data_IF_202949989689
#
_entry.id   IF_202949989689
#
_cell.length_a   1.000
_cell.length_b   1.000
_cell.length_c   1.000
_cell.angle_alpha   90.00
_cell.angle_beta   90.00
_cell.angle_gamma   90.00
#
_symmetry.space_group_name_H-M   'P 1'
#
loop_
_entity.id
_entity.type
_entity.pdbx_description
1 polymer ?
#
# COMPACT_ATOMS: atom_id res chain seq x y z
N UNK A 1 89.26 -0.65 -64.86
CA UNK A 1 89.74 -0.34 -63.23
C UNK A 1 89.61 1.09 -63.43
N UNK A 2 88.74 1.51 -62.32
CA UNK A 2 88.08 2.56 -61.77
C UNK A 2 86.44 2.73 -60.96
N UNK A 3 86.81 2.88 -59.78
CA UNK A 3 85.93 2.87 -58.39
C UNK A 3 84.86 3.65 -59.12
N UNK A 4 83.58 3.72 -58.56
CA UNK A 4 82.77 5.40 -58.36
C UNK A 4 82.50 5.03 -57.09
N UNK A 5 82.24 7.03 -56.74
CA UNK A 5 82.35 7.65 -55.76
C UNK A 5 80.81 7.16 -54.67
N UNK A 6 80.94 6.77 -53.57
CA UNK A 6 79.61 7.07 -52.69
C UNK A 6 79.14 8.29 -52.54
N UNK A 7 77.97 8.57 -53.06
CA UNK A 7 77.38 10.03 -52.16
C UNK A 7 76.80 9.63 -50.75
N UNK A 8 76.28 10.63 -49.77
CA UNK A 8 75.89 10.55 -48.84
C UNK A 8 74.15 10.42 -48.54
N UNK A 9 73.39 9.31 -47.80
CA UNK A 9 72.27 8.54 -47.54
C UNK A 9 71.69 9.91 -46.77
N UNK A 10 70.74 10.46 -47.29
CA UNK A 10 69.91 11.33 -46.00
C UNK A 10 68.75 10.81 -45.15
N UNK A 11 69.30 10.81 -44.34
CA UNK A 11 68.30 9.94 -43.57
C UNK A 11 66.96 11.07 -43.49
N UNK A 12 65.97 10.30 -43.42
CA UNK A 12 64.65 10.78 -43.42
C UNK A 12 64.31 10.44 -42.03
N UNK A 13 63.74 11.08 -41.19
CA UNK A 13 63.39 11.03 -39.81
C UNK A 13 61.82 11.20 -40.01
N UNK A 14 60.97 9.66 -40.17
CA UNK A 14 59.48 9.38 -39.80
C UNK A 14 59.04 9.75 -38.92
N UNK A 15 58.53 11.10 -37.92
CA UNK A 15 57.85 11.38 -36.86
C UNK A 15 57.03 10.33 -36.93
N UNK A 16 56.63 9.61 -36.19
CA UNK A 16 55.38 8.56 -35.98
C UNK A 16 54.45 9.56 -34.67
N UNK A 17 53.49 10.12 -35.06
CA UNK A 17 53.05 11.01 -33.98
C UNK A 17 51.70 9.99 -33.66
N UNK A 18 51.91 9.48 -32.05
CA UNK A 18 51.35 8.73 -31.83
C UNK A 18 49.74 9.51 -30.73
N UNK A 19 48.04 9.24 -31.71
CA UNK A 19 47.51 9.91 -31.36
C UNK A 19 46.96 8.72 -30.25
N UNK A 20 46.99 9.33 -28.99
CA UNK A 20 46.54 8.76 -27.94
C UNK A 20 45.51 8.34 -28.04
N UNK A 21 44.36 7.32 -28.67
CA UNK A 21 42.81 7.63 -28.46
C UNK A 21 42.95 7.19 -26.89
N UNK A 22 43.08 7.60 -26.20
CA UNK A 22 41.91 7.38 -25.24
C UNK A 22 40.62 7.31 -25.07
N UNK A 23 40.60 5.65 -25.86
CA UNK A 23 38.98 5.13 -25.41
C UNK A 23 38.53 5.49 -23.79
N UNK A 24 37.41 6.50 -23.45
CA UNK A 24 36.79 6.04 -22.40
C UNK A 24 35.82 4.83 -22.20
N UNK A 25 36.76 4.06 -21.58
CA UNK A 25 36.34 2.74 -21.48
C UNK A 25 34.84 3.22 -20.77
N UNK A 26 33.63 3.03 -21.55
CA UNK A 26 31.96 2.80 -20.94
C UNK A 26 32.29 2.16 -19.49
N UNK A 27 31.91 2.35 -18.90
CA UNK A 27 32.16 1.65 -17.54
C UNK A 27 30.85 0.49 -17.81
N UNK A 28 30.92 -0.41 -17.80
CA UNK A 28 29.80 -1.50 -18.11
C UNK A 28 28.53 -1.55 -17.25
N UNK A 29 27.46 -1.61 -17.58
CA UNK A 29 26.40 -1.04 -17.08
C UNK A 29 26.14 -1.97 -16.24
N UNK A 30 26.14 -1.86 -14.26
CA UNK A 30 26.33 -2.79 -13.63
C UNK A 30 24.47 -3.10 -13.37
N UNK A 31 24.12 -4.33 -13.66
CA UNK A 31 23.30 -5.21 -13.62
C UNK A 31 22.94 -5.98 -12.25
N UNK A 32 22.07 -5.39 -11.41
CA UNK A 32 21.43 -5.73 -10.02
C UNK A 32 20.10 -6.91 -10.16
N UNK A 33 20.05 -7.86 -9.90
CA UNK A 33 18.50 -8.62 -9.81
C UNK A 33 17.95 -8.48 -8.52
N UNK A 34 16.93 -8.30 -8.78
CA UNK A 34 15.84 -7.74 -7.73
C UNK A 34 14.49 -8.80 -8.07
N UNK A 35 14.15 -9.37 -7.39
CA UNK A 35 12.97 -9.90 -6.91
C UNK A 35 11.91 -8.89 -6.11
N UNK A 36 10.35 -8.62 -6.61
CA UNK A 36 9.44 -7.81 -6.28
C UNK A 36 8.00 -8.37 -5.80
N UNK A 37 7.65 -9.40 -4.76
CA UNK A 37 6.61 -10.09 -4.63
C UNK A 37 5.79 -9.43 -3.84
N UNK A 38 3.87 -9.91 -4.43
CA UNK A 38 3.01 -9.55 -3.70
C UNK A 38 2.11 -11.15 -3.54
N UNK A 39 1.62 -11.24 -2.88
CA UNK A 39 0.72 -12.58 -2.89
C UNK A 39 -0.91 -11.51 -3.27
N UNK A 40 -1.40 -10.57 -3.35
CA UNK A 40 -2.25 -10.22 -4.38
C UNK A 40 -1.77 -10.30 -6.03
N UNK A 41 -3.07 -10.24 -6.71
CA UNK A 41 -2.33 -10.11 -8.13
C UNK A 41 -2.71 -8.57 -8.77
N UNK A 42 -2.65 -8.18 -9.94
CA UNK A 42 -2.54 -7.14 -10.26
C UNK A 42 -3.89 -6.78 -10.52
N UNK A 43 -4.57 -7.47 -10.20
CA UNK A 43 -5.76 -6.55 -10.31
C UNK A 43 -6.36 -5.67 -8.71
N UNK A 44 -5.38 -5.70 -7.98
CA UNK A 44 -5.22 -4.69 -7.12
C UNK A 44 -4.79 -3.65 -7.34
N UNK A 45 -5.08 -2.37 -7.30
CA UNK A 45 -4.68 -1.06 -7.47
C UNK A 45 -2.92 -0.95 -7.33
N UNK A 46 -2.86 -1.46 -5.91
CA UNK A 46 -1.55 -1.26 -5.53
C UNK A 46 0.08 -2.60 -5.93
N UNK A 47 -0.68 -3.52 -6.56
CA UNK A 47 -0.33 -3.99 -7.06
C UNK A 47 0.39 -3.75 -8.38
N UNK A 48 -0.72 -3.12 -9.60
CA UNK A 48 -0.42 -2.81 -10.30
C UNK A 48 0.31 -1.44 -10.97
N UNK A 49 0.24 -0.73 -10.17
CA UNK A 49 1.46 0.41 -9.72
C UNK A 49 2.78 -0.40 -9.31
N UNK A 50 2.73 -1.59 -9.14
CA UNK A 50 4.19 -1.86 -9.30
C UNK A 50 4.71 -1.90 -10.45
N UNK A 51 3.97 -2.88 -11.26
CA UNK A 51 4.21 -3.50 -12.70
C UNK A 51 4.14 -1.97 -13.95
N UNK A 52 2.95 -1.03 -13.57
CA UNK A 52 2.74 -0.36 -14.30
C UNK A 52 3.30 1.01 -14.31
N UNK A 53 4.02 1.54 -13.19
CA UNK A 53 4.68 2.92 -12.77
C UNK A 53 6.12 2.49 -12.08
N UNK A 54 5.91 1.88 -10.73
CA UNK A 54 7.20 2.02 -10.25
C UNK A 54 8.17 1.48 -10.83
N UNK A 55 8.22 -0.01 -11.31
CA UNK A 55 9.13 -0.45 -11.91
C UNK A 55 9.59 -0.27 -13.53
N UNK A 56 9.01 0.51 -14.36
CA UNK A 56 9.18 1.39 -15.37
C UNK A 56 9.68 3.02 -15.33
N UNK A 57 9.13 3.44 -14.04
CA UNK A 57 9.91 4.50 -13.72
C UNK A 57 11.49 4.34 -12.78
N UNK A 58 11.33 3.43 -12.10
CA UNK A 58 13.20 3.21 -11.76
C UNK A 58 14.14 3.22 -12.91
N UNK A 59 13.94 1.72 -14.01
CA UNK A 59 14.59 1.96 -15.09
C UNK A 59 14.61 2.60 -15.68
N UNK A 60 13.61 4.25 -15.84
CA UNK A 60 13.85 5.07 -16.82
C UNK A 60 14.62 6.05 -16.24
N UNK A 61 14.49 6.45 -14.86
CA UNK A 61 15.59 6.86 -14.47
C UNK A 61 16.81 6.49 -14.09
N UNK A 62 17.02 5.09 -13.78
CA UNK A 62 18.86 4.72 -13.93
C UNK A 62 19.39 4.50 -15.59
N UNK A 63 18.65 4.62 -16.19
CA UNK A 63 18.54 4.48 -17.66
C UNK A 63 19.64 6.10 -17.91
N UNK A 64 19.11 7.27 -17.29
CA UNK A 64 19.33 8.56 -17.70
C UNK A 64 21.12 8.75 -17.44
N UNK A 65 21.57 7.76 -16.23
CA UNK A 65 23.00 7.65 -16.45
C UNK A 65 23.51 6.74 -16.64
N UNK A 66 23.24 5.47 -17.03
CA UNK A 66 23.24 4.17 -17.63
C UNK A 66 24.43 3.36 -16.46
N UNK A 67 24.43 3.76 -15.42
CA UNK A 67 25.26 3.23 -14.26
C UNK A 67 24.78 2.18 -13.96
N UNK A 68 23.69 1.72 -13.84
CA UNK A 68 23.30 0.68 -12.58
C UNK A 68 22.04 0.37 -13.95
N UNK A 69 21.23 -0.84 -13.71
CA UNK A 69 20.54 -1.54 -14.24
C UNK A 69 19.62 -2.53 -13.49
N UNK A 70 18.16 -2.98 -13.08
CA UNK A 70 17.60 -4.13 -12.31
C UNK A 70 17.07 -4.60 -13.43
N UNK A 71 17.46 -6.07 -13.19
CA UNK A 71 16.90 -7.79 -13.70
C UNK A 71 15.97 -7.41 -12.75
N UNK A 72 14.69 -7.58 -12.76
CA UNK A 72 13.14 -7.42 -12.23
C UNK A 72 12.95 -9.23 -12.27
N UNK A 73 12.56 -9.67 -10.97
CA UNK A 73 11.81 -11.25 -11.37
C UNK A 73 10.58 -10.21 -10.22
N UNK A 74 9.19 -10.16 -11.14
CA UNK A 74 7.88 -10.07 -10.45
C UNK A 74 7.11 -11.25 -10.02
N UNK A 75 7.07 -11.32 -9.23
CA UNK A 75 6.38 -12.70 -8.51
C UNK A 75 5.18 -12.26 -7.78
N UNK A 76 3.87 -11.95 -8.71
CA UNK A 76 2.39 -11.52 -8.09
C UNK A 76 1.70 -12.51 -7.80
N UNK A 77 0.28 -12.70 -7.57
CA UNK A 77 -0.68 -13.05 -7.42
C UNK A 77 -0.57 -14.46 -6.64
N UNK A 78 0.40 -15.23 -5.99
CA UNK A 78 1.19 -15.73 -5.12
C UNK A 78 2.17 -17.07 -5.76
N UNK A 79 2.60 -16.54 -6.87
CA UNK A 79 3.39 -17.13 -7.45
C UNK A 79 4.51 -17.36 -6.72
N UNK A 80 4.83 -16.63 -5.59
CA UNK A 80 6.38 -17.18 -4.95
C UNK A 80 5.97 -17.18 -3.61
N UNK A 81 5.09 -16.65 -3.46
CA UNK A 81 4.68 -16.14 -1.89
C UNK A 81 2.79 -15.89 -1.47
N UNK A 82 2.47 -16.37 -0.71
CA UNK A 82 1.17 -16.15 -0.35
C UNK A 82 0.76 -14.64 0.55
N UNK A 83 -0.33 -14.47 0.02
CA UNK A 83 -0.90 -12.74 1.11
C UNK A 83 -0.40 -12.56 2.64
N UNK A 84 0.15 -13.89 3.50
CA UNK A 84 0.22 -13.59 4.91
C UNK A 84 2.01 -14.20 5.02
N UNK A 85 2.31 -14.25 4.02
CA UNK A 85 3.76 -15.00 3.89
C UNK A 85 4.83 -13.76 3.14
N UNK A 86 4.02 -12.77 2.61
CA UNK A 86 5.13 -11.62 2.04
C UNK A 86 6.05 -10.96 3.34
N UNK A 87 5.23 -10.49 4.35
CA UNK A 87 6.38 -9.80 5.63
C UNK A 87 7.71 -10.49 5.34
N UNK A 88 7.12 -12.15 5.98
CA UNK A 88 8.35 -13.30 6.37
C UNK A 88 9.20 -13.37 5.48
N UNK A 89 8.51 -13.41 4.46
CA UNK A 89 9.65 -14.20 3.10
C UNK A 89 10.34 -12.53 2.72
N UNK A 90 10.06 -11.16 2.75
CA UNK A 90 10.82 -10.10 3.00
C UNK A 90 11.85 -10.20 3.31
N UNK A 91 11.83 -10.11 4.63
CA UNK A 91 12.53 -10.16 6.00
C UNK A 91 13.70 -11.35 5.79
N UNK A 92 13.28 -12.50 5.81
CA UNK A 92 14.52 -13.57 5.33
C UNK A 92 15.19 -13.20 4.03
N UNK A 93 14.86 -12.69 3.25
CA UNK A 93 15.57 -12.21 1.97
C UNK A 93 14.88 -13.09 0.99
N UNK A 94 14.30 -13.99 0.77
CA UNK A 94 13.26 -14.66 -0.07
C UNK A 94 12.95 -14.06 -1.14
N UNK A 95 12.33 -12.69 -1.29
CA UNK A 95 12.05 -11.28 -2.05
C UNK A 95 12.90 -10.37 -1.45
N UNK A 96 13.38 -9.38 -2.43
CA UNK A 96 14.48 -8.41 -2.02
C UNK A 96 13.35 -6.77 -1.71
N UNK A 97 12.32 -7.22 -2.84
CA UNK A 97 11.20 -6.00 -2.38
C UNK A 97 9.68 -7.07 -2.26
N UNK A 98 8.97 -6.43 -0.98
CA UNK A 98 7.28 -6.77 -1.03
C UNK A 98 6.55 -6.22 -0.82
N UNK A 99 5.65 -6.04 -1.27
CA UNK A 99 3.97 -5.77 -0.99
C UNK A 99 3.23 -6.33 0.16
N UNK A 100 3.27 -5.90 1.50
CA UNK A 100 3.17 -6.27 2.68
C UNK A 100 1.78 -6.04 2.87
N UNK A 101 0.48 -6.94 3.01
CA UNK A 101 -0.56 -6.42 3.21
C UNK A 101 -0.93 -6.47 4.71
N UNK A 102 -0.35 -5.25 5.48
CA UNK A 102 -0.24 -5.68 7.04
C UNK A 102 -1.43 -5.66 7.84
N UNK A 103 -2.60 -5.31 7.71
CA UNK A 103 -4.09 -5.66 7.75
C UNK A 103 -4.46 -6.78 7.86
N UNK A 104 -3.67 -8.20 7.47
CA UNK A 104 -3.99 -9.35 8.38
C UNK A 104 -2.51 -9.51 9.06
N UNK A 105 -2.00 -8.74 9.57
CA UNK A 105 -0.76 -9.16 10.67
C UNK A 105 -0.77 -8.20 11.54
N UNK A 106 -2.03 -8.40 12.30
CA UNK A 106 -1.73 -7.83 13.58
C UNK A 106 -1.13 -8.16 14.85
N UNK A 107 -1.12 -9.40 14.69
CA UNK A 107 -0.47 -9.58 15.71
C UNK A 107 1.68 -9.32 15.68
N UNK A 108 2.14 -9.21 14.39
CA UNK A 108 3.67 -9.26 13.58
C UNK A 108 3.46 -6.99 13.55
N UNK A 109 2.24 -6.90 12.84
CA UNK A 109 2.37 -5.14 12.74
C UNK A 109 1.37 -4.26 13.42
N UNK A 110 1.23 -4.71 14.90
CA UNK A 110 0.20 -4.32 15.28
C UNK A 110 -0.08 -2.39 15.86
N UNK A 111 0.99 -1.62 15.36
CA UNK A 111 0.92 -0.14 15.52
C UNK A 111 0.69 0.19 14.11
N UNK A 112 0.65 -0.73 13.44
CA UNK A 112 0.39 -0.39 11.65
C UNK A 112 -1.53 -0.31 11.48
N UNK A 113 -2.08 -0.94 12.62
CA UNK A 113 -3.39 -1.13 12.54
C UNK A 113 -4.64 0.00 13.06
N UNK A 114 -3.76 1.20 13.28
CA UNK A 114 -4.51 2.16 13.75
C UNK A 114 -5.54 2.80 13.24
N UNK A 115 -5.72 2.67 11.84
CA UNK A 115 -7.02 3.10 11.35
C UNK A 115 -7.93 2.51 10.98
N UNK A 116 -7.47 0.89 11.01
CA UNK A 116 -8.78 0.17 11.24
C UNK A 116 -9.16 0.27 12.86
N UNK A 117 -8.64 0.38 13.90
CA UNK A 117 -9.29 0.87 14.89
C UNK A 117 -9.87 1.77 15.71
N UNK A 118 -9.83 3.26 14.40
CA UNK A 118 -10.20 4.52 14.80
C UNK A 118 -10.77 4.61 13.50
N UNK A 119 -12.01 3.81 12.93
CA UNK A 119 -12.96 4.47 11.70
C UNK A 119 -13.14 5.76 11.54
N UNK A 120 -13.75 6.25 10.79
CA UNK A 120 -14.37 7.17 10.31
C UNK A 120 -13.79 8.62 10.22
N UNK A 121 -12.05 8.05 9.93
CA UNK A 121 -11.21 9.29 9.99
C UNK A 121 -11.27 9.67 8.45
N UNK A 122 -10.55 10.15 7.55
CA UNK A 122 -10.84 10.60 6.57
C UNK A 122 -11.02 9.87 4.76
N UNK A 123 -12.10 10.11 4.11
CA UNK A 123 -12.36 9.12 3.22
C UNK A 123 -11.11 9.36 1.99
N UNK A 124 -10.42 10.43 1.94
CA UNK A 124 -9.44 10.99 0.92
C UNK A 124 -8.02 9.90 1.29
N UNK A 125 -8.03 9.33 0.45
CA UNK A 125 -6.45 7.77 0.46
C UNK A 125 -5.17 8.56 0.07
N UNK A 126 -5.28 9.94 -0.43
CA UNK A 126 -3.91 10.70 -0.71
C UNK A 126 -3.87 11.31 0.63
N UNK A 127 -4.55 11.89 1.11
CA UNK A 127 -4.59 12.67 2.20
C UNK A 127 -4.17 11.58 3.33
N UNK A 128 -4.71 10.60 3.44
CA UNK A 128 -4.27 9.43 4.71
C UNK A 128 -2.93 9.16 4.14
N UNK A 129 -2.28 8.89 3.51
CA UNK A 129 -0.90 8.03 3.20
C UNK A 129 -0.29 9.41 3.22
N UNK A 130 -0.18 10.72 3.06
CA UNK A 130 0.22 11.77 3.36
C UNK A 130 0.30 11.80 5.17
N UNK A 131 -0.70 11.25 5.82
CA UNK A 131 -0.71 11.70 7.40
C UNK A 131 -0.18 10.50 7.55
N UNK A 132 -0.05 8.82 7.03
CA UNK A 132 0.64 7.95 7.53
C UNK A 132 1.94 7.99 7.59
N UNK A 133 2.69 8.88 6.62
CA UNK A 133 4.00 9.07 6.41
C UNK A 133 4.55 10.28 7.27
N UNK A 134 3.76 11.35 7.79
CA UNK A 134 4.05 12.03 8.85
C UNK A 134 4.17 11.40 10.43
N UNK A 135 3.11 10.18 10.20
CA UNK A 135 3.48 9.33 11.91
C UNK A 135 4.77 8.68 11.55
N UNK A 136 5.21 7.74 10.70
CA UNK A 136 6.21 6.81 10.89
C UNK A 136 7.56 8.21 10.81
N UNK A 137 7.20 9.58 10.62
CA UNK A 137 8.19 10.30 10.76
C UNK A 137 8.28 11.09 12.21
N UNK A 138 7.00 11.09 13.04
CA UNK A 138 6.80 11.61 14.24
C UNK A 138 6.65 10.40 15.00
N UNK A 139 6.64 9.74 14.99
CA UNK A 139 6.64 8.35 15.81
C UNK A 139 7.62 7.28 15.43
N UNK A 140 9.09 7.19 15.91
CA UNK A 140 10.33 6.21 15.28
C UNK A 140 10.09 4.95 15.54
N UNK A 141 8.70 4.66 16.33
CA UNK A 141 8.95 2.87 16.74
C UNK A 141 7.74 2.08 15.57
N UNK A 142 6.95 3.29 15.20
CA UNK A 142 6.45 2.77 13.82
C UNK A 142 7.36 2.00 12.98
N UNK A 143 8.51 3.16 12.47
CA UNK A 143 9.74 2.89 11.18
C UNK A 143 9.90 1.39 12.03
N UNK A 144 10.50 1.30 13.58
CA UNK A 144 11.17 0.42 13.86
C UNK A 144 10.79 -0.97 13.88
N UNK A 145 9.18 -0.89 14.09
CA UNK A 145 8.35 -2.20 14.05
C UNK A 145 8.69 -2.76 12.60
N UNK A 146 8.91 -2.31 11.52
CA UNK A 146 9.39 -2.74 10.19
C UNK A 146 10.79 -3.03 10.23
N UNK A 147 11.59 -2.49 10.73
CA UNK A 147 13.03 -2.64 11.10
C UNK A 147 12.68 -4.13 12.12
N UNK A 148 12.13 -4.53 13.11
CA UNK A 148 12.17 -5.67 13.65
C UNK A 148 12.26 -6.60 12.64
N UNK A 149 11.47 -6.63 11.67
CA UNK A 149 10.85 -7.84 10.82
C UNK A 149 12.15 -7.63 9.35
N UNK A 150 13.32 -6.78 9.64
CA UNK A 150 14.50 -6.61 8.48
C UNK A 150 13.71 -6.40 7.28
N UNK A 151 12.75 -5.43 7.64
CA UNK A 151 12.64 -4.56 6.50
C UNK A 151 12.73 -3.02 6.62
N UNK A 152 12.24 -2.13 5.91
CA UNK A 152 11.85 -1.31 5.43
C UNK A 152 11.23 -0.30 4.84
N UNK A 153 10.36 0.43 5.54
CA UNK A 153 9.00 0.70 4.67
C UNK A 153 9.58 2.03 3.47
N UNK A 154 9.52 1.59 2.32
CA UNK A 154 9.28 2.36 1.13
C UNK A 154 8.07 3.41 1.11
N UNK A 155 7.12 2.86 1.36
CA UNK A 155 5.88 3.67 0.71
C UNK A 155 4.57 3.07 1.69
N UNK A 156 3.78 3.58 2.37
CA UNK A 156 2.84 3.29 2.68
C UNK A 156 1.62 3.25 1.73
N UNK A 157 0.60 2.59 1.78
CA UNK A 157 -0.59 2.22 0.64
C UNK A 157 -2.26 1.99 1.60
N UNK A 158 -2.90 2.64 1.02
CA UNK A 158 -4.15 2.52 1.34
C UNK A 158 -5.08 2.58 0.25
N UNK A 159 -6.46 1.91 0.95
CA UNK A 159 -7.63 1.98 0.08
C UNK A 159 -8.33 2.34 0.19
N UNK A 160 -9.04 2.87 -0.56
CA UNK A 160 -10.49 3.91 -0.38
C UNK A 160 -11.64 3.60 0.60
N UNK A 161 -12.52 4.26 0.30
CA UNK A 161 -13.52 4.17 1.60
C UNK A 161 -14.39 3.30 1.80
N UNK A 162 -14.82 3.04 3.38
CA UNK A 162 -15.73 1.88 3.12
C UNK A 162 -17.41 1.82 3.78
N UNK A 163 -17.77 0.96 3.07
CA UNK A 163 -19.38 1.03 2.96
C UNK A 163 -19.65 -0.28 3.23
N UNK A 164 -21.55 0.01 3.88
CA UNK A 164 -21.95 -1.10 3.59
C UNK A 164 -22.50 -1.49 2.31
N UNK A 165 -22.29 -3.40 1.39
CA UNK A 165 -22.85 -3.75 0.97
C UNK A 165 -23.78 -4.93 1.06
N UNK A 166 -24.61 -4.91 0.30
CA UNK A 166 -26.19 -5.46 1.36
C UNK A 166 -26.71 -6.32 0.23
N UNK A 167 -27.08 -7.15 0.59
CA UNK A 167 -28.21 -8.23 -0.29
C UNK A 167 -29.56 -7.90 -0.21
N UNK A 168 -30.02 -7.00 0.78
CA UNK A 168 -31.35 -6.34 1.02
C UNK A 168 -31.44 -5.06 1.48
N UNK A 169 -31.92 -3.80 1.20
CA UNK A 169 -32.27 -2.61 1.69
C UNK A 169 -32.00 -2.48 3.23
N UNK A 170 -32.16 -1.48 3.36
CA UNK A 170 -31.81 -0.61 4.77
C UNK A 170 -32.78 0.59 5.00
N UNK A 171 -33.90 0.90 5.51
CA UNK A 171 -34.21 2.35 5.86
C UNK A 171 -33.22 2.96 6.56
N UNK A 172 -32.85 2.28 7.74
CA UNK A 172 -32.02 2.88 9.11
C UNK A 172 -30.96 1.86 9.03
N UNK A 173 -29.73 2.41 10.01
CA UNK A 173 -28.40 1.40 10.10
C UNK A 173 -29.09 0.93 11.00
N UNK A 174 -29.99 0.95 11.89
CA UNK A 174 -30.27 0.02 13.20
C UNK A 174 -30.71 -1.56 12.63
N UNK A 175 -31.63 -1.00 11.07
CA UNK A 175 -32.17 -2.34 10.51
C UNK A 175 -30.61 -3.54 9.85
N UNK A 176 -29.35 -2.93 10.53
CA UNK A 176 -28.41 -4.05 10.14
C UNK A 176 -28.35 -4.91 11.46
N UNK A 177 -28.96 -4.66 12.51
CA UNK A 177 -29.06 -5.63 13.63
C UNK A 177 -29.47 -7.25 13.72
N UNK A 178 -29.15 -8.42 13.88
CA UNK A 178 -29.49 -9.61 13.47
C UNK A 178 -28.38 -10.09 11.93
N UNK A 179 -28.64 -9.47 11.06
CA UNK A 179 -27.55 -9.50 10.27
C UNK A 179 -26.12 -9.99 10.08
N UNK A 180 -25.91 -11.11 9.28
CA UNK A 180 -24.67 -11.61 9.50
C UNK A 180 -23.95 -10.81 8.15
N UNK A 181 -22.45 -10.16 8.47
CA UNK A 181 -21.80 -9.34 6.76
C UNK A 181 -20.22 -9.59 7.72
N UNK A 182 -20.49 -10.09 6.14
CA UNK A 182 -18.46 -10.28 5.88
C UNK A 182 -17.69 -9.18 6.02
N UNK A 183 -16.42 -9.80 6.78
CA UNK A 183 -15.36 -8.83 7.28
C UNK A 183 -14.23 -9.20 7.41
N UNK A 184 -13.39 -8.63 6.93
CA UNK A 184 -11.65 -8.75 6.50
C UNK A 184 -11.09 -8.15 7.76
N UNK A 185 -10.06 -8.90 8.62
CA UNK A 185 -9.20 -8.39 9.30
C UNK A 185 -9.57 -7.88 10.39
N UNK A 186 -9.19 -6.46 10.72
CA UNK A 186 -9.65 -5.93 11.90
C UNK A 186 -11.46 -5.64 11.68
N UNK A 187 -11.86 -5.07 10.84
CA UNK A 187 -12.83 -4.11 10.51
C UNK A 187 -13.95 -4.94 11.30
N UNK A 188 -13.55 -5.89 11.64
CA UNK A 188 -14.84 -6.83 12.82
C UNK A 188 -15.12 -6.30 14.08
N UNK A 189 -14.08 -5.04 13.96
CA UNK A 189 -14.22 -4.44 15.33
C UNK A 189 -15.28 -3.37 15.26
N UNK A 190 -15.65 -3.00 13.60
CA UNK A 190 -16.66 -1.79 13.45
C UNK A 190 -17.89 -2.01 13.19
N UNK A 191 -18.23 -3.74 13.72
CA UNK A 191 -19.90 -3.85 14.15
C UNK A 191 -19.89 -4.57 15.41
N UNK A 192 -19.40 -4.38 16.47
CA UNK A 192 -19.21 -4.23 18.02
C UNK A 192 -20.02 -4.06 18.36
N UNK A 193 -21.18 -4.17 19.30
CA UNK A 193 -22.34 -3.57 20.32
C UNK A 193 -23.42 -3.50 19.20
N UNK A 194 -23.36 -3.33 17.66
CA UNK A 194 -24.09 -3.04 17.13
C UNK A 194 -25.32 -4.28 16.76
N UNK A 195 -25.31 -5.50 17.00
CA UNK A 195 -26.40 -6.37 16.83
C UNK A 195 -25.91 -6.92 15.63
N UNK A 196 -24.70 -6.53 14.77
CA UNK A 196 -24.65 -7.48 13.57
C UNK A 196 -23.42 -8.42 14.14
N UNK A 197 -24.06 -9.60 13.24
CA UNK A 197 -22.97 -10.77 13.26
C UNK A 197 -21.65 -10.86 12.29
N UNK A 198 -20.50 -10.90 12.89
CA UNK A 198 -19.13 -10.16 12.11
C UNK A 198 -19.23 -12.14 11.62
N UNK A 199 -18.84 -12.14 9.95
CA UNK A 199 -18.10 -13.51 9.65
C UNK A 199 -17.14 -13.10 8.97
N UNK A 200 -15.66 -13.34 9.81
CA UNK A 200 -14.31 -13.59 9.05
C UNK A 200 -14.42 -14.49 7.38
N UNK A 201 -14.21 -13.37 6.78
CA UNK A 201 -14.16 -14.06 5.61
C UNK A 201 -12.56 -12.90 4.71
N UNK A 202 -12.39 -13.54 3.58
CA UNK A 202 -11.47 -12.23 2.97
C UNK A 202 -12.33 -12.16 1.34
N UNK A 203 -11.39 -11.11 0.79
CA UNK A 203 -11.78 -10.22 -0.32
C UNK A 203 -12.65 -11.30 -1.40
N UNK A 204 -11.70 -12.69 -1.73
CA UNK A 204 -12.29 -13.17 -2.92
C UNK A 204 -13.75 -14.42 -2.28
N UNK A 205 -13.65 -14.03 -0.96
CA UNK A 205 -14.79 -15.13 -0.48
C UNK A 205 -16.09 -14.46 -0.88
N UNK A 206 -16.10 -13.11 -0.65
CA UNK A 206 -17.61 -12.63 -0.44
C UNK A 206 -18.34 -12.69 -1.03
N UNK A 207 -18.40 -12.74 -2.51
CA UNK A 207 -19.10 -12.65 -3.92
C UNK A 207 -19.88 -14.06 -3.56
N UNK A 208 -19.10 -15.36 -3.06
CA UNK A 208 -20.35 -16.76 -3.41
C UNK A 208 -20.97 -16.48 -1.81
N UNK A 209 -20.55 -16.05 -1.06
CA UNK A 209 -20.81 -16.31 0.13
C UNK A 209 -22.22 -15.28 0.35
N UNK A 210 -22.32 -14.18 -0.16
CA UNK A 210 -23.49 -13.49 -0.51
C UNK A 210 -24.38 -14.12 -1.12
N UNK A 211 -23.96 -14.85 -2.45
CA UNK A 211 -25.00 -15.50 -3.67
C UNK A 211 -25.77 -16.55 -3.15
N UNK A 212 -24.85 -17.40 -1.81
CA UNK A 212 -25.42 -18.42 -1.36
C UNK A 212 -26.39 -18.48 -0.27
N UNK A 213 -26.35 -16.91 0.32
CA UNK A 213 -26.68 -16.32 1.59
C UNK A 213 -26.02 -17.01 2.61
N UNK A 214 -24.58 -17.57 3.03
CA UNK A 214 -24.10 -17.41 3.59
C UNK A 214 -24.07 -16.27 4.61
N UNK A 215 -23.86 -14.89 4.41
CA UNK A 215 -24.08 -13.95 4.41
C UNK A 215 -25.29 -13.06 4.00
N UNK A 216 -25.37 -11.50 4.51
CA UNK A 216 -26.17 -10.98 4.26
C UNK A 216 -25.94 -9.38 3.92
N UNK A 217 -24.45 -9.18 3.52
CA UNK A 217 -23.60 -8.24 3.08
C UNK A 217 -22.21 -7.90 3.43
N UNK A 218 -21.64 -7.24 3.19
CA UNK A 218 -20.05 -6.98 3.66
C UNK A 218 -19.72 -5.73 3.64
N UNK A 219 -18.88 -5.59 4.55
CA UNK A 219 -18.33 -4.37 4.68
C UNK A 219 -16.68 -3.86 4.11
N UNK A 220 -16.41 -3.21 2.78
CA UNK A 220 -15.56 -3.17 1.74
C UNK A 220 -15.68 -2.12 0.95
N UNK A 221 -14.60 -1.45 0.54
CA UNK A 221 -14.06 -0.23 -0.04
C UNK A 221 -14.60 -0.27 -1.47
N UNK A 222 -15.22 0.69 -1.66
CA UNK A 222 -15.53 1.53 -3.11
C UNK A 222 -14.76 0.57 -4.37
N UNK A 223 -13.63 0.96 -4.44
CA UNK A 223 -13.20 -0.20 -5.58
C UNK A 223 -13.51 -1.45 -5.51
N UNK A 224 -13.94 -2.38 -4.94
CA UNK A 224 -14.02 -3.49 -4.70
C UNK A 224 -15.39 -4.09 -5.16
N UNK A 225 -16.02 -2.70 -4.70
CA UNK A 225 -17.22 -3.53 -5.55
C UNK A 225 -17.82 -3.48 -7.04
N UNK A 226 -17.27 -2.79 -7.72
CA UNK A 226 -17.20 -3.17 -9.21
C UNK A 226 -16.30 -3.80 -9.55
N UNK A 227 -14.98 -4.27 -9.57
CA UNK A 227 -13.80 -4.75 -9.48
C UNK A 227 -13.89 -6.06 -9.30
N UNK A 228 -14.80 -6.28 -7.97
CA UNK A 228 -15.47 -7.85 -7.57
C UNK A 228 -16.52 -7.88 -7.91
N UNK A 229 -17.28 -7.48 -8.32
CA UNK A 229 -18.62 -7.46 -8.99
C UNK A 229 -19.75 -7.40 -7.50
N UNK A 230 -19.94 -7.09 -6.97
CA UNK A 230 -20.76 -7.56 -5.31
C UNK A 230 -22.10 -6.62 -5.69
N UNK A 231 -22.23 -5.46 -6.38
CA UNK A 231 -23.12 -5.42 -6.59
C UNK A 231 -24.14 -6.01 -7.50
N UNK A 232 -23.87 -7.10 -8.18
CA UNK A 232 -24.28 -8.45 -8.56
C UNK A 232 -25.59 -9.16 -7.70
N UNK A 233 -24.93 -9.28 -6.20
CA UNK A 233 -25.19 -10.26 -5.40
C UNK A 233 -25.27 -9.96 -4.64
N UNK A 234 -25.03 -8.17 -4.17
CA UNK A 234 -25.89 -7.81 -3.03
C UNK A 234 -25.80 -5.83 -3.70
N UNK A 235 -26.87 -5.81 -4.65
CA UNK A 235 -27.19 -4.30 -5.09
C UNK A 235 -27.38 -3.27 -4.13
N UNK A 236 -27.86 -2.92 -2.96
CA UNK A 236 -27.49 -1.97 -2.01
C UNK A 236 -26.33 -1.60 -1.83
N UNK A 237 -25.49 -0.43 -1.72
CA UNK A 237 -24.55 0.17 -1.05
C UNK A 237 -25.41 1.14 0.21
N UNK A 238 -24.43 0.92 1.29
CA UNK A 238 -25.19 1.83 2.28
C UNK A 238 -24.06 3.09 2.40
N UNK A 239 -24.10 4.05 2.07
CA UNK A 239 -22.61 5.43 2.22
C UNK A 239 -22.17 5.69 3.75
N UNK A 240 -22.03 4.90 4.64
CA UNK A 240 -21.89 5.19 5.87
C UNK A 240 -20.38 5.61 5.94
N UNK A 241 -19.22 5.91 5.03
CA UNK A 241 -17.90 6.54 5.10
C UNK A 241 -17.12 6.01 6.06
N UNK A 242 -16.88 4.47 6.41
CA UNK A 242 -16.00 4.47 7.37
C UNK A 242 -14.47 5.04 7.47
N UNK A 243 -14.34 5.26 6.15
CA UNK A 243 -13.52 6.33 5.74
C UNK A 243 -12.15 5.41 4.84
N UNK A 244 -10.91 5.92 4.38
CA UNK A 244 -10.22 4.65 4.08
C UNK A 244 -8.92 4.66 4.63
N UNK A 245 -8.43 3.34 4.98
CA UNK A 245 -7.73 2.51 5.35
C UNK A 245 -6.39 2.33 5.21
N UNK A 246 -5.16 2.27 6.01
CA UNK A 246 -3.85 2.34 5.73
C UNK A 246 -4.03 0.34 5.65
N UNK A 247 -3.21 0.22 4.89
CA UNK A 247 -3.88 -1.19 4.71
C UNK A 247 -2.76 -2.26 4.32
N UNK A 248 -1.31 -1.50 3.57
CA UNK A 248 -0.31 -2.62 3.06
C UNK A 248 0.97 -1.32 3.10
N UNK A 249 2.04 -1.48 3.14
CA UNK A 249 3.02 -1.27 2.66
C UNK A 249 3.73 -1.55 1.27
N UNK A 250 4.68 -1.07 0.62
CA UNK A 250 5.68 -1.13 -0.31
C UNK A 250 7.68 -1.50 0.51
N UNK A 251 7.92 -2.33 0.68
CA UNK A 251 9.30 -2.69 1.75
C UNK A 251 10.20 -2.94 0.97
N UNK A 252 11.38 -3.25 1.61
CA UNK A 252 12.58 -3.96 1.09
C UNK A 252 13.23 -4.34 2.02
N UNK A 253 13.69 -5.75 2.11
CA UNK A 253 14.74 -6.11 2.90
C UNK A 253 15.57 -5.38 3.22
N UNK A 254 16.00 -5.25 4.64
CA UNK A 254 17.05 -4.49 4.71
C UNK A 254 18.46 -4.74 4.68
N UNK A 255 19.22 -5.98 4.70
CA UNK A 255 20.07 -5.63 3.56
C UNK A 255 20.08 -6.00 2.67
N UNK A 256 19.41 -6.37 1.90
CA UNK A 256 19.53 -6.07 0.13
C UNK A 256 19.54 -4.38 0.05
N UNK A 257 18.29 -3.45 0.75
CA UNK A 257 18.49 -2.22 0.84
C UNK A 257 20.30 -1.48 1.18
N UNK A 258 20.58 -2.00 2.37
CA UNK A 258 22.00 -1.45 2.47
C UNK A 258 22.99 -1.97 1.91
N UNK A 259 22.81 -3.32 0.72
CA UNK A 259 24.11 -3.59 -0.12
C UNK A 259 23.59 -2.64 -1.80
N UNK A 260 22.40 -2.06 -1.57
CA UNK A 260 22.73 -1.24 -2.62
C UNK A 260 23.50 -0.29 -2.96
N UNK A 261 24.09 0.13 -4.76
CA UNK A 261 24.79 1.41 -4.71
C UNK A 261 23.69 3.22 -4.17
N UNK A 262 24.40 3.84 -3.70
CA UNK A 262 23.78 5.12 -3.18
C UNK A 262 22.74 5.60 -4.27
N UNK A 263 23.36 5.40 -6.05
CA UNK A 263 22.34 5.86 -6.78
C UNK A 263 21.32 5.06 -6.97
N UNK A 264 21.24 3.75 -7.15
CA UNK A 264 19.62 3.08 -7.02
C UNK A 264 19.23 3.12 -5.75
N UNK A 265 19.50 3.40 -5.02
CA UNK A 265 18.96 3.43 -3.39
C UNK A 265 18.00 4.99 -3.49
N UNK A 266 18.85 5.67 -3.95
CA UNK A 266 17.86 7.51 -3.98
C UNK A 266 16.85 7.05 -5.03
N UNK A 267 17.31 6.37 -5.92
CA UNK A 267 16.07 6.26 -7.34
C UNK A 267 14.77 5.81 -6.75
N UNK A 268 15.31 4.50 -6.14
CA UNK A 268 14.00 3.33 -5.69
C UNK A 268 13.17 4.61 -4.77
N UNK A 269 13.68 4.89 -3.73
CA UNK A 269 13.27 6.02 -2.21
C UNK A 269 12.13 7.25 -2.93
N UNK A 270 13.23 7.52 -3.87
CA UNK A 270 12.13 9.07 -4.72
C UNK A 270 11.29 8.34 -5.45
N UNK A 271 11.25 7.02 -6.18
CA UNK A 271 9.92 6.97 -6.94
C UNK A 271 8.79 5.99 -6.00
N UNK A 272 9.48 5.31 -5.21
CA UNK A 272 8.34 5.02 -3.87
C UNK A 272 7.62 6.05 -3.27
N UNK A 273 8.19 7.58 -2.99
CA UNK A 273 6.89 8.31 -2.48
C UNK A 273 6.26 9.18 -3.37
N UNK A 274 6.67 8.68 -5.12
CA UNK A 274 5.60 9.33 -6.13
C UNK A 274 4.48 8.02 -6.30
N UNK A 275 5.35 6.57 -6.40
CA UNK A 275 4.03 5.63 -6.09
C UNK A 275 2.84 6.00 -4.63
N UNK A 276 3.58 5.95 -3.75
CA UNK A 276 2.18 6.44 -2.87
C UNK A 276 1.33 7.67 -3.23
N UNK A 277 1.55 8.21 -3.55
CA UNK A 277 0.69 9.45 -4.04
C UNK A 277 0.09 9.29 -5.26
N UNK A 278 0.66 8.50 -6.48
CA UNK A 278 -0.05 8.03 -7.43
C UNK A 278 -1.21 6.77 -7.30
N UNK A 279 -0.91 5.83 -6.17
CA UNK A 279 -1.37 5.03 -5.54
C UNK A 279 -2.69 5.70 -4.80
N UNK A 280 -2.39 6.40 -3.90
CA UNK A 280 -3.27 7.24 -2.97
C UNK A 280 -4.46 7.75 -3.91
N UNK A 281 -4.09 8.59 -4.91
CA UNK A 281 -4.83 9.05 -6.10
C UNK A 281 -5.84 8.49 -6.72
N UNK A 282 -5.16 7.21 -7.44
CA UNK A 282 -5.86 5.93 -8.21
C UNK A 282 -6.50 5.76 -7.33
N UNK A 283 -6.79 5.32 -6.29
CA UNK A 283 -7.92 4.70 -5.49
C UNK A 283 -8.80 5.63 -4.36
N UNK A 284 -8.49 6.98 -4.45
CA UNK A 284 -9.64 7.53 -4.74
C UNK A 284 -10.37 7.95 -5.81
N UNK A 285 -10.02 8.34 -6.74
CA UNK A 285 -10.76 7.99 -8.49
C UNK A 285 -10.85 6.75 -8.91
N UNK A 286 -10.49 5.55 -8.60
CA UNK A 286 -11.48 4.43 -8.72
C UNK A 286 -12.53 3.77 -7.79
N UNK A 287 -12.82 4.02 -6.27
CA UNK A 287 -13.51 4.18 -5.58
C UNK A 287 -14.66 5.46 -6.63
N UNK A 288 -14.27 6.42 -6.36
CA UNK A 288 -15.40 7.45 -7.21
C UNK A 288 -16.33 7.18 -8.43
N UNK A 289 -15.60 6.54 -9.57
CA UNK A 289 -15.69 5.43 -11.03
C UNK A 289 -16.65 4.40 -10.54
N UNK A 290 -16.10 3.73 -9.59
CA UNK A 290 -16.75 2.26 -9.04
C UNK A 290 -18.29 2.75 -8.33
N UNK A 291 -18.64 3.58 -7.35
CA UNK A 291 -19.77 3.54 -7.25
C UNK A 291 -20.51 4.02 -8.44
N UNK A 292 -19.94 5.09 -9.15
CA UNK A 292 -21.10 5.50 -10.49
C UNK A 292 -21.17 4.44 -11.40
N UNK A 293 -20.08 3.58 -11.44
CA UNK A 293 -20.57 2.45 -11.94
C UNK A 293 -21.70 1.53 -11.69
N UNK A 294 -21.63 1.33 -10.23
CA UNK A 294 -22.31 0.35 -9.37
C UNK A 294 -23.52 0.86 -9.88
N UNK A 295 -24.36 1.91 -9.91
CA UNK A 295 -24.81 2.88 -10.00
C UNK A 295 -25.35 2.65 -11.57
N UNK A 296 -24.75 2.50 -12.58
CA UNK A 296 -25.20 2.16 -13.89
C UNK A 296 -25.09 0.50 -14.87
N UNK A 297 -24.63 -0.23 -13.23
CA UNK A 297 -24.65 -1.59 -13.49
C UNK A 297 -26.18 -2.08 -12.90
N UNK A 298 -26.95 -1.25 -11.89
CA UNK A 298 -28.37 -1.31 -11.26
C UNK A 298 -28.14 -1.59 -9.94
N UNK A 299 -26.84 -0.85 -9.41
CA UNK A 299 -26.63 -0.65 -7.59
C UNK A 299 -27.99 0.69 -7.43
N UNK A 300 -28.67 0.35 -6.24
CA UNK A 300 -28.97 1.53 -5.25
C UNK A 300 -27.97 1.92 -4.25
N UNK A 301 -27.75 3.01 -4.33
CA UNK A 301 -26.95 4.03 -3.00
C UNK A 301 -27.79 4.37 -2.09
N UNK A 302 -28.18 4.02 -0.88
CA UNK A 302 -28.63 4.15 0.28
C UNK A 302 -27.35 5.24 0.78
N UNK A 303 -28.31 6.65 0.73
CA UNK A 303 -27.17 7.90 1.36
C UNK A 303 -27.56 7.64 3.18
N UNK A 304 -26.33 7.48 3.96
CA UNK A 304 -26.46 7.46 5.49
C UNK A 304 -26.52 9.02 5.97
N UNK A 305 -27.37 9.51 6.74
CA UNK A 305 -27.24 10.91 7.00
C UNK A 305 -25.44 11.04 7.82
N UNK A 306 -25.07 12.42 8.12
CA UNK A 306 -24.32 12.77 9.32
C UNK A 306 -24.29 12.05 10.08
N UNK A 307 -25.64 12.68 10.92
CA UNK A 307 -26.51 12.12 11.97
C UNK A 307 -26.11 10.92 12.34
N UNK A 308 -27.10 9.89 11.40
CA UNK A 308 -26.87 8.44 11.51
C UNK A 308 -25.65 8.03 11.35
N UNK A 309 -24.64 8.54 10.98
CA UNK A 309 -23.83 7.90 10.71
C UNK A 309 -22.27 8.52 12.37
N UNK A 310 -23.07 9.41 12.99
CA UNK A 310 -22.42 9.78 14.27
C UNK A 310 -22.80 9.32 15.16
N UNK A 311 -24.60 8.75 15.39
CA UNK A 311 -24.76 7.73 16.02
C UNK A 311 -24.44 6.29 15.73
N UNK A 312 -24.13 5.92 14.72
CA UNK A 312 -23.52 4.47 14.75
C UNK A 312 -21.92 4.71 15.20
N UNK A 313 -20.84 5.85 14.31
CA UNK A 313 -19.96 5.53 15.49
C UNK A 313 -19.88 5.43 16.88
N UNK A 314 -20.71 6.17 17.58
CA UNK A 314 -20.78 6.59 18.93
C UNK A 314 -21.46 5.43 19.90
N UNK A 315 -21.92 4.24 19.14
CA UNK A 315 -22.78 3.04 19.80
C UNK A 315 -21.25 2.37 19.49
N UNK A 316 -20.17 2.48 18.37
CA UNK A 316 -19.05 1.66 18.97
C UNK A 316 -18.71 1.08 20.24
N UNK A 317 -17.75 -0.02 20.38
CA UNK A 317 -17.16 0.30 22.18
C UNK A 317 -15.65 1.34 22.13
N UNK A 318 -15.16 1.35 22.57
CA UNK A 318 -13.64 1.98 22.65
C UNK A 318 -12.34 1.01 21.66
N UNK A 319 -12.78 0.71 21.37
CA UNK A 319 -12.16 0.32 20.15
C UNK A 319 -11.02 0.52 20.26
N UNK A 320 -10.48 1.79 19.79
CA UNK A 320 -9.16 2.57 19.49
C UNK A 320 -8.79 2.48 20.97
N UNK A 321 -9.73 2.75 21.98
CA UNK A 321 -8.66 2.73 23.33
C UNK A 321 -8.08 1.77 24.20
N UNK A 322 -9.15 0.39 23.71
CA UNK A 322 -8.91 -0.75 24.33
C UNK A 322 -7.47 -0.83 23.38
N UNK A 323 -7.32 -1.01 22.56
CA UNK A 323 -5.82 -1.17 21.37
C UNK A 323 -5.10 -0.31 21.82
N UNK A 324 -4.85 1.20 22.26
CA UNK A 324 -4.05 1.69 22.48
C UNK A 324 -3.53 1.15 23.80
N UNK A 325 -4.14 0.94 24.97
CA UNK A 325 -4.01 0.44 26.23
C UNK A 325 -3.27 -0.47 26.34
N UNK A 326 -3.90 -1.87 25.10
CA UNK A 326 -3.00 -3.29 24.97
C UNK A 326 -1.39 -2.69 24.67
N UNK A 327 -1.18 -1.93 23.30
CA UNK A 327 -0.32 -1.88 22.90
C UNK A 327 1.05 -0.65 24.24
N UNK A 328 0.57 0.36 24.58
CA UNK A 328 1.20 0.63 26.30
C UNK A 328 1.47 -0.17 26.90
N UNK A 329 0.54 -1.49 27.63
CA UNK A 329 1.26 -2.54 28.26
C UNK A 329 2.33 -3.49 27.71
N UNK A 330 3.24 -3.39 26.32
CA UNK A 330 3.70 -4.05 25.34
C UNK A 330 4.47 -3.35 25.51
N UNK A 331 4.28 -1.91 25.70
CA UNK A 331 5.50 -0.93 25.84
C UNK A 331 5.95 -0.21 24.32
N UNK A 332 4.69 -0.61 23.49
CA UNK A 332 4.54 0.49 21.96
C UNK A 332 3.57 1.51 22.40
N UNK A 333 3.95 2.96 21.74
CA UNK A 333 3.51 3.31 22.10
C UNK A 333 2.21 3.95 21.13
N UNK A 334 0.83 2.99 22.02
CA UNK A 334 -0.04 2.87 21.55
C UNK A 334 -0.91 4.09 21.49
N UNK A 335 -1.07 4.32 23.32
CA UNK A 335 -1.92 6.02 23.16
C UNK A 335 -0.88 7.39 22.46
N UNK A 336 0.43 7.18 21.95
CA UNK A 336 0.60 8.46 21.14
C UNK A 336 0.39 8.44 19.90
N UNK A 337 0.39 7.04 19.26
CA UNK A 337 -0.28 7.08 17.78
C UNK A 337 -2.00 7.35 17.76
N UNK A 338 -2.65 7.06 18.32
CA UNK A 338 -3.96 7.55 18.91
C UNK A 338 -4.09 8.60 18.64
N UNK A 339 -3.49 9.74 19.58
CA UNK A 339 -3.48 10.99 19.78
C UNK A 339 -3.02 11.82 18.43
N UNK A 340 -1.96 11.47 17.68
CA UNK A 340 -1.07 11.89 16.97
C UNK A 340 -1.88 11.92 15.59
N UNK A 341 -2.50 10.68 15.47
CA UNK A 341 -3.38 10.66 14.54
C UNK A 341 -4.61 11.66 14.50
N UNK A 342 -5.55 11.31 15.50
CA UNK A 342 -6.90 12.26 15.43
C UNK A 342 -6.14 14.09 15.23
N UNK A 343 -4.91 14.41 15.93
CA UNK A 343 -4.17 15.76 15.70
C UNK A 343 -3.97 15.65 13.93
N UNK A 344 -3.39 15.21 13.39
CA UNK A 344 -3.41 15.08 12.40
C UNK A 344 -4.65 15.05 11.21
N UNK A 345 -5.23 14.45 10.97
CA UNK A 345 -6.52 14.51 11.20
C UNK A 345 -7.36 16.23 11.03
N UNK A 346 -7.59 16.62 12.98
CA UNK A 346 -7.46 17.95 12.82
C UNK A 346 -6.75 18.94 11.77
N UNK A 347 -5.42 19.05 12.07
CA UNK A 347 -4.59 20.01 11.55
C UNK A 347 -4.68 19.81 9.86
N UNK A 348 -5.43 18.92 9.52
CA UNK A 348 -5.70 18.84 7.65
C UNK A 348 -6.89 19.19 7.42
N UNK A 349 -7.86 19.72 8.17
CA UNK A 349 -9.22 20.15 8.60
C UNK A 349 -10.46 18.90 8.68
N UNK A 350 -9.48 17.68 8.56
CA UNK A 350 -10.99 16.41 8.77
C UNK A 350 -11.87 16.78 9.99
N UNK A 351 -13.29 16.70 9.57
CA UNK A 351 -14.02 16.62 10.43
C UNK A 351 -13.64 15.01 11.13
N UNK A 352 -13.44 15.75 12.59
CA UNK A 352 -13.61 13.86 13.36
C UNK A 352 -14.69 13.38 14.08
N UNK A 353 -15.56 12.06 13.46
CA UNK A 353 -17.09 12.22 13.60
C UNK A 353 -16.56 11.60 15.15
N UNK A 354 -15.74 10.63 15.39
CA UNK A 354 -15.48 10.24 17.14
C UNK A 354 -14.43 10.71 17.12
N UNK A 355 -14.19 11.14 18.23
CA UNK A 355 -12.85 11.49 18.93
C UNK A 355 -12.63 10.28 20.13
N UNK A 356 -11.64 9.61 19.17
CA UNK A 356 -11.57 8.33 20.23
C UNK A 356 -10.16 8.67 21.17
N UNK A 357 -9.43 9.82 21.12
CA UNK A 357 -8.34 9.88 22.03
C UNK A 357 -9.25 10.72 23.18
N UNK A 358 -10.91 11.06 23.21
CA UNK A 358 -11.31 11.50 24.55
C UNK A 358 -12.46 10.20 24.78
N UNK A 359 -12.79 8.71 24.64
CA UNK A 359 -13.34 8.01 25.00
C UNK A 359 -12.95 7.61 26.66
#
# INVERSE_FOLDING_TARGET
MTRPKRGPMAASVLGLAAAGLLGQAAAAQQTIPVTIAAGHPPLTTGVAYLRDFLIPEIDRRLAETGNYRIDWTQAYAGSLVGVREVLGATGMGVTDMGYVPHLFMSDELPMEQFTYVMPFGTGDTQLLMEIVSEMHARIPAMTEAWESHNQILLAPVGIDDYHFVLTRPIEEVGDLSGRRLGLAGQASNWVRGTGVTPVALSLPDFYNSMQTGLIDGIITFESAITSYKFHEVAPYVATISFGAMYSSGLTANTDFWNGLPDEVRDVIAEVAEEYRDRVGAAYRDSGARAMVQAVEEGATIIEISDEARRDFAMQLPAIARDWAEELDARGMPGTEIMETYIALLRERGVEVVRDWSAD
#
